data_IF_114553016659
#
_entry.id   IF_114553016659
#
_cell.length_a   1.000
_cell.length_b   1.000
_cell.length_c   1.000
_cell.angle_alpha   90.00
_cell.angle_beta   90.00
_cell.angle_gamma   90.00
#
_symmetry.space_group_name_H-M   'P 1'
#
loop_
_entity.id
_entity.type
_entity.pdbx_description
1 polymer ?
#
# COMPACT_ATOMS: atom_id res chain seq x y z
N UNK A 1 12.92 2.94 2.76
CA UNK A 1 11.60 2.77 1.65
C UNK A 1 11.69 1.16 1.71
N UNK A 2 10.08 1.06 1.70
CA UNK A 2 10.01 -0.76 1.72
C UNK A 2 9.23 -0.72 0.57
N UNK A 3 9.84 -1.63 -0.39
CA UNK A 3 8.71 -2.07 -1.35
C UNK A 3 8.47 -3.37 -2.04
N UNK A 4 7.55 -3.88 -2.37
CA UNK A 4 6.81 -5.42 -2.41
C UNK A 4 5.90 -5.30 -3.72
N UNK A 5 5.44 -6.42 -3.89
CA UNK A 5 4.71 -7.05 -4.95
C UNK A 5 3.37 -7.05 -4.43
N UNK A 6 2.14 -6.65 -4.50
CA UNK A 6 0.88 -7.00 -3.62
C UNK A 6 0.54 -8.23 -4.33
N UNK A 7 0.11 -9.37 -3.16
CA UNK A 7 -0.32 -10.52 -3.97
C UNK A 7 -1.92 -10.23 -4.65
N UNK A 8 -2.69 -11.23 -5.42
CA UNK A 8 -3.37 -11.68 -6.18
C UNK A 8 -4.75 -10.71 -5.61
N UNK A 9 -4.78 -11.02 -4.54
CA UNK A 9 -6.11 -10.50 -3.22
C UNK A 9 -5.63 -9.14 -3.35
N UNK A 10 -4.69 -8.56 -3.08
CA UNK A 10 -4.70 -7.01 -2.91
C UNK A 10 -4.44 -5.82 -4.30
N UNK A 11 -4.06 -6.89 -5.29
CA UNK A 11 -3.99 -6.63 -6.40
C UNK A 11 -5.67 -6.56 -6.92
N UNK A 12 -6.58 -7.43 -6.89
CA UNK A 12 -7.76 -7.35 -7.21
C UNK A 12 -8.43 -5.90 -6.48
N UNK A 13 -8.22 -5.85 -5.04
CA UNK A 13 -8.79 -4.91 -4.17
C UNK A 13 -8.10 -3.34 -5.04
N UNK A 14 -6.85 -3.29 -5.25
CA UNK A 14 -6.52 -2.07 -6.00
C UNK A 14 -7.10 -1.79 -7.68
N UNK A 15 -7.39 -2.73 -8.29
CA UNK A 15 -7.67 -2.75 -9.22
C UNK A 15 -9.41 -2.45 -9.18
N UNK A 16 -10.54 -2.67 -8.17
CA UNK A 16 -11.43 -2.61 -7.39
C UNK A 16 -11.65 -1.09 -7.80
N UNK A 17 -10.59 -0.42 -6.71
CA UNK A 17 -10.65 0.91 -6.13
C UNK A 17 -10.39 1.85 -6.94
N UNK A 18 -9.09 1.59 -7.80
CA UNK A 18 -8.88 2.41 -8.85
C UNK A 18 -10.37 2.78 -9.99
N UNK A 19 -10.64 1.31 -10.53
CA UNK A 19 -12.06 1.36 -11.10
C UNK A 19 -13.44 2.17 -10.55
N UNK A 20 -13.10 2.78 -9.91
CA UNK A 20 -13.89 3.49 -9.12
C UNK A 20 -14.65 3.28 -7.99
N UNK A 21 -15.13 1.81 -7.62
CA UNK A 21 -15.26 0.99 -6.35
C UNK A 21 -14.84 1.90 -4.92
N UNK A 22 -16.20 2.44 -4.65
CA UNK A 22 -16.06 3.56 -3.37
C UNK A 22 -15.64 2.12 -1.95
N UNK A 23 -14.91 2.60 -1.10
CA UNK A 23 -14.57 2.22 0.54
C UNK A 23 -14.11 0.66 0.75
N UNK A 24 -13.32 0.42 -0.61
CA UNK A 24 -12.01 -0.45 -0.39
C UNK A 24 -11.34 0.32 0.40
N UNK A 25 -10.96 1.26 0.26
CA UNK A 25 -9.31 2.04 1.32
C UNK A 25 -9.34 1.45 2.68
N UNK A 26 -10.24 1.01 3.82
CA UNK A 26 -10.36 0.63 4.67
C UNK A 26 -9.51 -0.54 4.72
N UNK A 27 -10.03 -1.46 4.01
CA UNK A 27 -9.85 -3.05 3.73
C UNK A 27 -8.22 -2.74 3.35
N UNK A 28 -8.12 -2.46 1.79
CA UNK A 28 -6.45 -1.95 1.49
C UNK A 28 -5.42 -1.52 2.33
N UNK A 29 -6.18 -0.72 3.35
CA UNK A 29 -5.28 -0.08 4.30
C UNK A 29 -5.04 -1.27 5.40
N UNK A 30 -5.92 -1.78 5.88
CA UNK A 30 -5.47 -3.26 7.18
C UNK A 30 -4.71 -4.01 6.69
N UNK A 31 -5.07 -4.48 4.92
CA UNK A 31 -3.79 -5.45 4.36
C UNK A 31 -2.38 -5.37 4.82
N UNK A 32 -2.19 -4.14 3.74
CA UNK A 32 -1.26 -2.69 4.37
C UNK A 32 -0.33 -3.29 5.55
N UNK A 33 -1.19 -2.47 6.20
CA UNK A 33 -0.73 -2.62 8.06
C UNK A 33 -0.50 -4.02 8.88
N UNK A 34 -1.13 -4.92 8.12
CA UNK A 34 -0.90 -6.54 8.48
C UNK A 34 0.30 -7.27 7.93
N UNK A 35 0.69 -7.02 6.30
CA UNK A 35 1.93 -7.13 5.97
C UNK A 35 2.83 -6.27 6.58
N UNK A 36 3.07 -5.22 7.15
CA UNK A 36 3.87 -4.45 7.37
C UNK A 36 4.08 -4.86 9.25
N UNK A 37 3.16 -5.17 9.47
CA UNK A 37 3.17 -6.15 11.29
C UNK A 37 3.65 -7.46 10.47
N UNK A 38 3.56 -8.25 10.08
CA UNK A 38 4.19 -9.31 9.80
C UNK A 38 5.57 -9.03 9.11
N UNK A 39 5.80 -8.08 8.97
CA UNK A 39 7.96 -7.74 8.24
C UNK A 39 8.12 -6.59 9.42
N UNK A 40 7.85 -7.04 10.82
CA UNK A 40 8.45 -5.80 12.02
C UNK A 40 8.23 -4.46 11.62
N UNK A 41 7.51 -4.22 10.34
CA UNK A 41 7.74 -2.39 10.38
C UNK A 41 6.74 -1.93 10.95
N UNK A 42 7.02 -0.60 11.95
CA UNK A 42 6.22 -0.14 12.54
C UNK A 42 6.67 1.80 12.64
N UNK A 43 5.47 2.85 12.75
CA UNK A 43 5.55 4.31 12.10
C UNK A 43 4.86 4.51 11.63
N UNK A 44 4.36 6.04 11.32
CA UNK A 44 3.88 6.65 10.02
C UNK A 44 4.16 6.36 9.11
N UNK A 45 4.22 6.00 8.38
CA UNK A 45 4.38 6.04 6.32
C UNK A 45 3.28 6.46 5.65
N UNK A 46 3.63 7.01 4.23
CA UNK A 46 3.19 6.88 3.01
C UNK A 46 2.71 6.01 2.32
N UNK A 47 1.56 5.35 2.24
CA UNK A 47 1.67 4.53 0.76
C UNK A 47 1.12 4.70 0.07
N UNK A 48 2.34 4.40 -0.75
CA UNK A 48 2.24 4.76 -2.51
C UNK A 48 1.66 3.30 -3.20
N UNK A 49 1.05 3.04 -4.38
CA UNK A 49 0.61 2.13 -5.04
C UNK A 49 0.94 2.62 -5.96
N UNK A 50 1.77 1.40 -7.23
CA UNK A 50 2.48 1.27 -8.36
C UNK A 50 1.95 0.46 -9.06
N UNK A 51 1.46 0.85 -10.40
CA UNK A 51 0.94 -0.26 -11.20
C UNK A 51 1.80 -0.68 -12.15
N UNK A 52 2.07 -2.10 -11.98
CA UNK A 52 3.77 -2.66 -13.13
C UNK A 52 2.36 -3.57 -14.17
N UNK A 53 3.13 -3.34 -15.18
CA UNK A 53 1.54 -4.31 -16.08
C UNK A 53 0.63 -4.95 -15.82
N UNK A 54 0.39 -6.33 -15.35
CA UNK A 54 -1.01 -6.73 -14.48
C UNK A 54 -0.60 -6.71 -12.55
N UNK A 55 0.29 -6.89 -12.46
CA UNK A 55 0.40 -6.51 -10.64
C UNK A 55 1.08 -4.82 -10.31
N UNK A 56 0.56 -5.02 -8.85
CA UNK A 56 0.71 -3.93 -8.36
C UNK A 56 1.69 -3.58 -6.98
N UNK A 57 2.66 -2.75 -7.38
CA UNK A 57 3.70 -2.53 -6.47
C UNK A 57 3.26 -1.35 -5.20
N UNK A 58 3.56 -2.49 -4.22
CA UNK A 58 3.35 -1.45 -2.67
C UNK A 58 4.66 -0.92 -2.50
N UNK A 59 4.86 0.79 -2.08
CA UNK A 59 5.89 1.21 -1.93
C UNK A 59 5.23 1.94 -0.58
N UNK A 60 6.28 1.28 0.30
CA UNK A 60 5.85 2.10 1.83
C UNK A 60 7.61 3.37 1.82
N UNK A 61 7.12 4.49 2.01
CA UNK A 61 7.83 5.44 2.14
C UNK A 61 8.02 6.08 3.65
N UNK A 62 9.24 6.16 4.08
CA UNK A 62 9.11 6.37 5.61
C UNK A 62 8.43 8.17 5.59
N UNK A 63 7.73 8.50 6.69
CA UNK A 63 7.24 9.27 6.55
C UNK A 63 8.84 10.44 7.04
N UNK A 64 9.41 10.32 7.88
CA UNK A 64 10.70 10.84 8.48
C UNK A 64 11.29 11.92 7.36
N UNK A 65 10.55 12.34 6.29
CA UNK A 65 11.40 13.41 5.15
C UNK A 65 10.62 14.31 5.10
N UNK A 66 8.95 14.34 5.81
CA UNK A 66 8.47 15.42 5.68
C UNK A 66 8.67 16.22 6.79
N UNK A 67 10.45 16.98 6.59
CA UNK A 67 10.14 18.42 7.17
C UNK A 67 9.66 19.47 6.79
N UNK A 68 8.65 20.20 6.88
CA UNK A 68 7.40 21.38 6.31
C UNK A 68 8.90 22.59 7.16
N UNK A 69 9.24 22.51 5.43
CA UNK A 69 10.32 23.83 6.23
C UNK A 69 9.01 25.28 6.18
#
# INVERSE_FOLDING_TARGET
MVRWMADEELAALLRRYYSGEGGLWPTIRERVAAELRRRGIEGARHIRFRRRDDEYEVIIEDASGYEPE
#
